data_IF_793557160970
#
_entry.id   IF_793557160970
#
_cell.length_a   1.000
_cell.length_b   1.000
_cell.length_c   1.000
_cell.angle_alpha   90.00
_cell.angle_beta   90.00
_cell.angle_gamma   90.00
#
_symmetry.space_group_name_H-M   'P 1'
#
loop_
_entity.id
_entity.type
_entity.pdbx_description
1 polymer ?
#
# COMPACT_ATOMS: atom_id res chain seq x y z
N UNK A 1 9.56 3.69 14.08
CA UNK A 1 9.47 4.38 14.38
C UNK A 1 9.38 5.22 12.59
N UNK A 2 8.22 6.71 12.30
CA UNK A 2 8.68 7.09 10.96
C UNK A 2 9.56 8.45 11.04
N UNK A 3 10.30 8.35 9.88
CA UNK A 3 11.38 9.06 9.47
C UNK A 3 10.72 10.58 9.34
N UNK A 4 10.47 11.63 9.59
CA UNK A 4 10.20 12.89 9.43
C UNK A 4 10.61 12.97 7.57
N UNK A 5 9.59 13.40 6.48
CA UNK A 5 9.73 13.61 5.67
C UNK A 5 10.49 15.16 5.42
N UNK A 6 11.84 15.34 4.33
CA UNK A 6 12.06 16.69 3.70
C UNK A 6 10.79 17.35 3.09
N UNK A 7 11.20 18.36 3.25
CA UNK A 7 10.41 19.47 2.13
C UNK A 7 9.95 19.16 0.83
N UNK A 8 11.22 18.35 0.22
CA UNK A 8 10.71 17.95 -1.00
C UNK A 8 10.69 16.56 -1.33
N UNK A 9 10.14 15.21 -0.53
CA UNK A 9 9.52 14.05 -0.80
C UNK A 9 8.17 14.38 -1.03
N UNK A 10 7.83 13.29 -1.80
CA UNK A 10 6.50 13.53 -2.57
C UNK A 10 5.66 12.87 -1.74
N UNK A 11 4.60 13.49 -1.22
CA UNK A 11 3.49 12.68 -0.58
C UNK A 11 2.77 11.63 -0.90
N UNK A 12 2.85 9.95 -0.49
CA UNK A 12 1.86 9.37 -0.98
C UNK A 12 0.85 9.06 -0.05
N UNK A 13 -0.80 9.55 -0.68
CA UNK A 13 -1.66 9.85 -0.23
C UNK A 13 -3.13 9.48 -1.09
N UNK A 14 -2.72 8.75 -1.89
CA UNK A 14 -3.53 8.74 -3.16
C UNK A 14 -4.59 7.10 -2.94
N UNK A 15 -5.88 6.95 -2.92
CA UNK A 15 -6.84 5.89 -2.77
C UNK A 15 -6.95 5.40 -4.33
N UNK A 16 -7.01 4.41 -4.62
CA UNK A 16 -7.25 3.02 -5.51
C UNK A 16 -8.74 2.68 -5.12
N UNK A 17 -9.62 2.47 -6.15
CA UNK A 17 -11.13 1.38 -5.85
C UNK A 17 -10.93 0.90 -7.13
N UNK A 18 -11.22 -0.68 -6.67
CA UNK A 18 -11.03 -1.75 -7.73
C UNK A 18 -12.64 -2.82 -7.55
N UNK A 19 -13.43 -3.06 -8.17
CA UNK A 19 -14.26 -3.72 -8.22
C UNK A 19 -13.79 -5.36 -8.55
N UNK A 20 -14.37 -6.53 -7.57
CA UNK A 20 -13.92 -7.56 -7.54
C UNK A 20 -14.36 -8.49 -7.58
N UNK A 21 -14.87 -9.76 -8.83
CA UNK A 21 -15.45 -10.20 -8.83
C UNK A 21 -16.31 -11.65 -8.18
N UNK A 22 -16.63 -12.39 -8.12
CA UNK A 22 -17.07 -13.76 -6.90
C UNK A 22 -15.70 -14.89 -6.74
N UNK A 23 -15.02 -14.78 -5.85
CA UNK A 23 -13.61 -15.74 -6.22
C UNK A 23 -12.33 -15.53 -7.20
N UNK A 24 -11.98 -14.10 -7.56
CA UNK A 24 -11.38 -13.19 -7.82
C UNK A 24 -10.49 -12.42 -7.51
N UNK A 25 -9.32 -12.46 -7.69
CA UNK A 25 -8.34 -11.31 -7.17
C UNK A 25 -7.79 -10.29 -7.72
N UNK A 26 -7.76 -9.15 -7.03
CA UNK A 26 -6.91 -7.78 -7.59
C UNK A 26 -5.79 -7.98 -7.49
N UNK A 27 -4.70 -7.21 -8.04
CA UNK A 27 -3.30 -6.62 -7.42
C UNK A 27 -3.52 -4.88 -8.15
N UNK A 28 -3.09 -3.97 -6.88
CA UNK A 28 -3.27 -3.04 -7.19
C UNK A 28 -1.71 -2.60 -7.27
N UNK A 29 -1.04 -2.10 -8.02
CA UNK A 29 0.44 -1.58 -7.92
C UNK A 29 0.78 -0.20 -7.96
N UNK A 30 1.03 -0.05 -6.91
CA UNK A 30 1.83 1.43 -7.13
C UNK A 30 3.19 1.48 -7.14
N UNK A 31 3.48 2.30 -8.22
CA UNK A 31 5.09 2.81 -8.96
C UNK A 31 5.52 4.00 -8.32
N UNK A 32 6.82 4.34 -8.42
CA UNK A 32 7.55 5.36 -7.85
C UNK A 32 7.14 6.34 -9.34
N UNK A 33 6.87 8.53 -8.42
CA UNK A 33 6.42 8.86 -10.09
C UNK A 33 8.01 9.46 -10.49
N UNK A 34 9.18 9.27 -10.20
CA UNK A 34 10.02 9.44 -10.65
C UNK A 34 11.16 7.87 -10.63
N UNK A 35 12.07 7.98 -11.74
CA UNK A 35 12.84 6.94 -11.46
C UNK A 35 14.14 7.25 -10.64
N UNK A 36 14.03 8.37 -10.17
CA UNK A 36 15.70 9.39 -9.69
C UNK A 36 15.19 9.28 -7.95
N UNK A 37 14.14 8.74 -7.41
CA UNK A 37 13.79 9.31 -6.36
C UNK A 37 14.85 7.37 -5.09
N UNK A 38 15.27 7.79 -3.86
CA UNK A 38 15.61 6.95 -3.09
C UNK A 38 14.77 5.58 -2.26
N UNK A 39 13.28 5.99 -3.07
CA UNK A 39 12.71 4.79 -2.44
C UNK A 39 11.63 5.86 -1.53
N UNK A 40 10.11 4.54 -1.66
CA UNK A 40 9.64 4.70 -0.32
C UNK A 40 9.97 4.95 1.22
N UNK A 41 8.71 5.39 2.29
CA UNK A 41 8.83 5.67 3.67
C UNK A 41 7.36 5.11 3.67
N UNK A 42 6.83 4.41 3.93
CA UNK A 42 5.15 3.64 4.05
C UNK A 42 5.07 3.42 5.50
N UNK A 43 4.40 3.88 6.22
CA UNK A 43 3.78 3.99 7.70
C UNK A 43 2.68 2.89 7.66
N UNK A 44 1.42 2.97 6.88
CA UNK A 44 0.33 2.83 6.34
C UNK A 44 -0.14 2.23 5.09
N UNK A 45 -0.84 1.01 5.30
CA UNK A 45 -1.56 0.31 4.03
C UNK A 45 -2.69 0.79 4.84
N UNK A 46 -3.80 0.80 3.92
CA UNK A 46 -5.19 0.88 4.32
C UNK A 46 -5.99 0.24 3.21
N UNK A 47 -6.51 -0.79 3.47
CA UNK A 47 -7.49 -1.34 2.91
C UNK A 47 -8.97 -1.63 2.55
N UNK A 48 -9.91 -1.59 2.27
CA UNK A 48 -11.30 -1.83 2.77
C UNK A 48 -11.44 -2.98 3.79
N UNK A 49 -11.64 -2.90 4.77
CA UNK A 49 -12.13 -4.45 5.81
C UNK A 49 -13.45 -5.40 5.25
N UNK A 50 -13.44 -6.23 4.51
CA UNK A 50 -14.57 -7.03 4.67
C UNK A 50 -14.34 -8.60 4.66
N UNK A 51 -15.38 -9.58 5.45
CA UNK A 51 -15.55 -10.37 5.30
C UNK A 51 -15.23 -11.60 4.44
N UNK A 52 -14.84 -12.12 4.72
CA UNK A 52 -14.12 -13.58 2.93
C UNK A 52 -13.15 -12.77 2.33
N UNK A 53 -12.07 -12.19 2.55
CA UNK A 53 -11.40 -11.61 1.72
C UNK A 53 -10.30 -12.01 1.96
N UNK A 54 -8.84 -12.07 1.91
CA UNK A 54 -7.58 -11.96 1.79
C UNK A 54 -6.25 -10.85 1.47
N UNK A 55 -6.29 -10.42 2.04
CA UNK A 55 -4.56 -9.37 1.55
C UNK A 55 -3.57 -9.64 2.07
N UNK A 56 -2.62 -9.54 0.88
CA UNK A 56 -1.16 -9.49 0.50
C UNK A 56 -0.63 -8.38 -0.12
N UNK A 57 1.12 -8.23 0.60
CA UNK A 57 1.76 -7.00 0.31
C UNK A 57 2.52 -7.03 0.01
N UNK A 58 3.35 -6.85 -1.53
CA UNK A 58 4.23 -6.90 -1.82
C UNK A 58 5.24 -5.76 -1.68
N UNK A 59 6.63 -5.76 -1.44
CA UNK A 59 7.16 -4.67 -1.42
C UNK A 59 8.80 -5.22 -2.12
N UNK A 60 8.90 -4.37 -3.66
CA UNK A 60 9.94 -4.73 -4.17
C UNK A 60 10.25 -6.70 -4.59
N UNK A 61 9.55 -6.79 -4.43
CA UNK A 61 9.07 -8.18 -4.53
C UNK A 61 9.30 -9.21 -3.42
N UNK A 62 9.04 -8.23 -2.37
CA UNK A 62 9.08 -9.32 -0.81
C UNK A 62 7.66 -9.16 -0.30
N UNK A 63 7.49 -10.03 0.09
CA UNK A 63 6.16 -10.06 0.39
C UNK A 63 6.97 -9.56 2.12
N UNK A 64 5.76 -8.64 2.47
CA UNK A 64 5.93 -7.72 3.82
C UNK A 64 4.83 -8.16 4.49
N UNK A 65 3.20 -8.86 3.97
CA UNK A 65 2.18 -8.65 4.95
C UNK A 65 1.35 -9.91 4.13
N UNK A 66 0.43 -10.57 4.95
CA UNK A 66 -0.27 -11.73 4.60
C UNK A 66 0.24 -12.78 4.06
N UNK A 67 -0.90 -13.59 3.17
CA UNK A 67 -1.81 -13.80 2.94
C UNK A 67 -2.89 -13.70 4.37
N UNK A 68 -3.47 -12.50 4.94
CA UNK A 68 -4.40 -12.38 6.07
C UNK A 68 -5.52 -11.86 5.53
N UNK A 69 -6.74 -12.48 6.90
CA UNK A 69 -8.08 -11.83 6.36
C UNK A 69 -8.64 -10.94 7.10
N UNK A 70 -8.02 -10.11 7.71
CA UNK A 70 -7.96 -8.69 7.95
C UNK A 70 -6.80 -7.69 7.25
N UNK A 71 -7.05 -6.65 7.10
CA UNK A 71 -6.23 -5.63 6.26
C UNK A 71 -5.00 -5.06 7.38
N UNK A 72 -4.03 -4.71 7.02
CA UNK A 72 -3.15 -3.99 8.29
C UNK A 72 -3.78 -2.97 8.84
N UNK A 73 -4.47 -2.20 8.13
CA UNK A 73 -5.66 -1.24 8.54
C UNK A 73 -6.52 -1.00 7.73
N UNK A 74 -7.96 -0.38 8.17
CA UNK A 74 -8.89 -0.25 7.26
C UNK A 74 -8.94 1.22 6.70
N UNK A 75 -9.89 1.64 5.54
CA UNK A 75 -9.76 2.77 4.93
C UNK A 75 -10.31 4.09 5.74
N UNK A 76 -11.11 3.45 6.71
CA UNK A 76 -11.80 4.65 7.59
C UNK A 76 -10.55 4.49 8.92
N UNK A 77 -9.80 4.20 8.76
CA UNK A 77 -8.54 4.04 10.36
C UNK A 77 -7.25 4.17 9.58
N UNK A 78 -6.78 5.37 9.06
CA UNK A 78 -5.87 5.59 8.62
C UNK A 78 -4.44 5.98 9.69
N UNK A 79 -4.75 5.16 10.97
CA UNK A 79 -3.33 4.87 11.89
C UNK A 79 -2.17 4.33 11.23
N UNK A 80 -1.00 4.90 11.99
CA UNK A 80 0.26 3.56 11.12
C UNK A 80 -0.18 2.69 12.08
N UNK A 81 0.06 1.35 11.04
CA UNK A 81 0.19 -0.05 11.12
C UNK A 81 1.05 -0.78 11.22
N UNK A 82 2.38 0.20 10.77
CA UNK A 82 4.06 -0.70 10.31
C UNK A 82 4.51 0.41 11.09
N UNK A 83 5.62 -0.19 12.45
CA UNK A 83 6.43 0.01 12.97
C UNK A 83 7.48 -0.73 13.57
N UNK A 84 8.30 -0.69 13.02
CA UNK A 84 8.98 0.65 12.06
C UNK A 84 8.20 0.89 10.81
N UNK A 85 7.99 1.72 10.16
CA UNK A 85 7.95 2.02 8.81
C UNK A 85 8.64 1.22 7.77
N UNK A 86 7.79 0.54 6.57
CA UNK A 86 8.80 -0.03 5.82
C UNK A 86 9.17 0.75 5.13
N UNK A 87 10.67 0.58 4.76
CA UNK A 87 11.46 1.49 3.09
C UNK A 87 11.73 0.44 2.17
N UNK A 88 11.50 0.79 0.64
CA UNK A 88 11.51 0.02 -0.55
C UNK A 88 11.98 0.96 -1.32
N UNK A 89 12.26 0.59 -2.55
CA UNK A 89 12.58 0.85 -3.60
C UNK A 89 11.46 1.87 -4.34
N UNK A 90 10.83 0.40 -5.14
CA UNK A 90 10.38 1.52 -6.40
C UNK A 90 8.96 0.80 -6.74
N UNK A 91 8.11 -0.27 -5.83
CA UNK A 91 6.92 -0.91 -6.03
C UNK A 91 6.11 -1.45 -4.81
N UNK A 92 5.26 -1.23 -4.64
CA UNK A 92 4.16 -1.75 -3.82
C UNK A 92 2.78 -2.59 -4.67
N UNK A 93 2.84 -3.59 -4.31
CA UNK A 93 1.90 -4.07 -4.63
C UNK A 93 1.10 -4.61 -3.67
N UNK A 94 -0.29 -4.26 -3.65
CA UNK A 94 -1.43 -4.94 -3.08
C UNK A 94 -1.94 -6.07 -3.38
N UNK A 95 -2.39 -7.13 -3.12
CA UNK A 95 -3.22 -8.24 -3.64
C UNK A 95 -4.47 -8.09 -2.51
N UNK A 96 -5.72 -8.49 -3.62
CA UNK A 96 -7.25 -8.35 -2.70
C UNK A 96 -7.62 -9.34 -3.40
N UNK A 97 -8.17 -10.46 -2.86
CA UNK A 97 -8.61 -11.60 -2.89
C UNK A 97 -10.40 -11.76 -2.22
N UNK A 98 -11.43 -11.56 -2.95
CA UNK A 98 -12.47 -11.46 -2.79
C UNK A 98 -12.92 -13.20 -2.89
N UNK A 99 -13.34 -13.70 -1.64
CA UNK A 99 -13.95 -15.15 -1.11
C UNK A 99 -15.33 -15.38 -1.37
N UNK A 100 -15.83 -14.27 -1.84
CA UNK A 100 -17.34 -14.36 -1.09
C UNK A 100 -18.16 -15.03 -2.81
N UNK A 101 -19.59 -14.87 -2.84
CA UNK A 101 -20.32 -14.94 -3.78
C UNK A 101 -20.99 -13.69 -4.67
N UNK A 102 -20.73 -12.47 -3.94
CA UNK A 102 -20.99 -10.98 -4.65
C UNK A 102 -19.79 -10.26 -4.81
N UNK A 103 -19.96 -9.96 -6.24
CA UNK A 103 -18.90 -8.97 -6.45
C UNK A 103 -19.03 -7.91 -5.41
N UNK A 104 -17.70 -6.86 -5.15
CA UNK A 104 -17.52 -6.17 -4.21
C UNK A 104 -16.25 -4.95 -4.55
N UNK A 105 -16.63 -4.02 -4.33
CA UNK A 105 -15.84 -2.79 -4.39
C UNK A 105 -14.79 -2.63 -3.03
N UNK A 106 -13.51 -2.35 -3.33
CA UNK A 106 -12.62 -2.20 -2.37
C UNK A 106 -11.87 -0.91 -2.88
N UNK A 107 -11.21 -0.36 -1.51
CA UNK A 107 -10.16 0.88 -1.77
C UNK A 107 -9.39 0.28 -1.05
N UNK A 108 -8.10 1.00 -2.03
CA UNK A 108 -6.12 0.68 -1.51
C UNK A 108 -5.91 2.39 -1.34
N UNK A 109 -5.26 2.14 -0.25
CA UNK A 109 -4.49 3.74 -0.04
C UNK A 109 -3.24 3.05 0.98
N UNK A 110 -2.00 3.29 -0.10
CA UNK A 110 -1.12 3.60 1.09
C UNK A 110 -0.76 5.49 1.36
N UNK A 111 0.47 5.19 2.56
CA UNK A 111 0.28 6.88 3.16
C UNK A 111 1.60 6.41 3.86
N UNK A 112 2.34 7.47 3.17
CA UNK A 112 4.06 7.47 3.42
C UNK A 112 4.45 8.89 2.78
N UNK A 113 5.57 8.63 2.18
CA UNK A 113 6.23 9.96 1.07
C UNK A 113 7.30 8.90 0.28
N UNK A 114 7.64 9.37 -0.74
CA UNK A 114 8.58 9.05 -1.73
C UNK A 114 9.93 9.98 -1.40
N UNK A 115 11.10 9.60 -1.40
CA UNK A 115 12.28 10.23 -1.33
C UNK A 115 12.55 11.04 -2.28
N UNK A 116 12.87 12.44 -2.32
CA UNK A 116 13.47 13.04 -3.88
C UNK A 116 14.94 12.33 -3.50
N UNK A 117 15.07 12.11 -4.57
CA UNK A 117 17.17 11.92 -4.71
C UNK A 117 17.66 13.08 -4.66
N UNK A 118 18.56 12.84 -4.00
CA UNK A 118 19.36 13.72 -3.90
C UNK A 118 20.38 13.93 -4.98
N UNK A 119 19.40 15.40 -5.72
CA UNK A 119 20.00 15.59 -6.91
C UNK A 119 21.34 16.50 -7.14
N UNK A 120 22.46 15.63 -6.81
CA UNK A 120 24.26 16.49 -6.52
C UNK A 120 23.92 17.23 -8.12
N UNK A 121 24.23 18.63 -7.58
CA UNK A 121 24.98 19.41 -8.63
C UNK A 121 26.06 19.51 -8.54
#
# INVERSE_FOLDING_TARGET
MVPAPSAEDIPVNEPVSVDIGPGQQATVTFTARQRTNDGFVLPTVAVSKRSQSTYEITMDDEEVYGPASIPPTDIDDLGVCFVPAYEFGQELEVQVANLSDTEREYHVQPIGYERRGNGGA
#
